data_IF_545325696675
#
_entry.id   IF_545325696675
#
_cell.length_a   1.000
_cell.length_b   1.000
_cell.length_c   1.000
_cell.angle_alpha   90.00
_cell.angle_beta   90.00
_cell.angle_gamma   90.00
#
_symmetry.space_group_name_H-M   'P 1'
#
loop_
_entity.id
_entity.type
_entity.pdbx_description
1 polymer ?
#
# COMPACT_ATOMS: atom_id res chain seq x y z
N UNK A 1 -3.72 12.64 4.08
CA UNK A 1 -3.60 12.46 2.52
C UNK A 1 -4.21 11.26 2.13
N UNK A 2 -5.17 11.35 1.30
CA UNK A 2 -5.72 9.85 0.36
C UNK A 2 -4.62 9.58 -0.19
N UNK A 3 -4.13 8.39 -0.17
CA UNK A 3 -3.72 7.37 -0.99
C UNK A 3 -3.62 5.72 -0.98
N UNK A 4 -5.09 6.09 -2.18
CA UNK A 4 -5.80 5.09 -2.55
C UNK A 4 -4.69 3.75 -3.21
N UNK A 5 -4.99 2.45 -3.11
CA UNK A 5 -4.29 1.49 -3.58
C UNK A 5 -4.60 -0.01 -3.07
N UNK A 6 -3.91 0.15 -1.86
CA UNK A 6 -4.23 -1.18 -0.53
C UNK A 6 -5.54 -1.37 -0.47
N UNK A 7 -6.26 -0.14 -0.18
CA UNK A 7 -7.84 -0.71 -0.21
C UNK A 7 -8.52 1.16 -1.01
N UNK A 8 -9.51 1.55 -1.27
CA UNK A 8 -10.18 2.56 -1.98
C UNK A 8 -9.98 4.19 -0.85
N UNK A 9 -10.40 3.55 0.41
CA UNK A 9 -9.85 4.06 1.53
C UNK A 9 -8.56 4.93 2.13
N UNK A 10 -7.92 4.26 2.11
CA UNK A 10 -6.30 4.06 2.46
C UNK A 10 -6.20 5.80 2.30
N UNK A 11 -5.38 6.46 3.75
CA UNK A 11 -4.69 7.36 3.65
C UNK A 11 -3.25 7.24 4.42
N UNK A 12 -2.75 8.33 4.09
CA UNK A 12 -1.63 8.66 5.18
C UNK A 12 -1.59 9.67 5.90
N UNK A 13 -1.32 9.58 7.39
CA UNK A 13 -1.28 10.70 8.01
C UNK A 13 0.18 11.55 8.21
N UNK A 14 0.50 12.55 7.52
CA UNK A 14 1.62 13.65 7.33
C UNK A 14 2.37 14.57 8.53
N UNK A 15 3.07 14.33 9.31
CA UNK A 15 3.60 15.51 10.33
C UNK A 15 5.00 15.80 9.53
N UNK A 16 4.90 17.40 9.10
CA UNK A 16 5.13 18.08 7.93
C UNK A 16 6.50 18.75 8.90
N UNK A 17 6.54 19.05 9.92
CA UNK A 17 7.33 19.57 10.95
C UNK A 17 8.51 18.51 11.23
N UNK A 18 8.05 17.43 11.75
CA UNK A 18 8.95 16.55 12.10
C UNK A 18 9.41 15.25 11.09
N UNK A 19 8.90 15.12 9.63
CA UNK A 19 9.12 14.67 8.71
C UNK A 19 8.93 13.02 9.09
N UNK A 20 7.85 12.80 9.77
CA UNK A 20 7.50 11.51 9.83
C UNK A 20 5.92 11.49 8.95
N UNK A 21 5.80 9.58 8.39
CA UNK A 21 4.61 9.67 7.93
C UNK A 21 4.02 8.73 8.34
N UNK A 22 3.17 8.79 9.37
CA UNK A 22 2.15 7.08 9.41
C UNK A 22 1.11 6.74 8.02
N UNK A 23 1.65 5.82 7.77
CA UNK A 23 1.60 5.09 5.99
C UNK A 23 -0.18 4.00 6.45
N UNK A 24 0.02 3.50 7.55
CA UNK A 24 -0.98 2.34 7.81
C UNK A 24 -0.54 1.24 7.02
N UNK A 25 -1.30 0.67 6.09
CA UNK A 25 -0.99 -0.47 4.76
C UNK A 25 -0.99 -0.08 3.87
N UNK A 26 -0.47 1.22 3.33
CA UNK A 26 -0.01 1.79 2.29
C UNK A 26 1.75 1.09 1.69
N UNK A 27 2.36 1.32 2.32
CA UNK A 27 3.44 1.25 2.71
C UNK A 27 4.07 0.72 3.73
N UNK A 28 4.89 -0.25 4.32
CA UNK A 28 5.21 -0.86 4.92
C UNK A 28 6.59 -2.26 4.42
N UNK A 29 7.95 -2.36 5.66
CA UNK A 29 9.01 -2.93 5.13
C UNK A 29 8.68 -4.62 4.52
N UNK A 30 8.03 -4.78 3.81
CA UNK A 30 7.20 -6.17 3.38
C UNK A 30 7.03 -6.20 2.13
N UNK A 31 6.19 -7.12 1.58
CA UNK A 31 5.29 -7.40 0.17
C UNK A 31 3.75 -6.53 0.34
N UNK A 32 4.19 -5.74 -0.44
CA UNK A 32 2.79 -4.60 -0.90
C UNK A 32 1.34 -5.07 -1.26
N UNK A 33 0.41 -5.38 -0.39
CA UNK A 33 -0.25 -6.46 -0.86
C UNK A 33 -1.61 -5.39 -1.67
N UNK A 34 -2.23 -5.94 -2.93
CA UNK A 34 -2.60 -5.32 -3.98
C UNK A 34 -3.77 -6.34 -5.01
N UNK A 35 -3.82 -7.63 -3.95
CA UNK A 35 -4.70 -8.63 -4.58
C UNK A 35 -5.87 -8.99 -4.02
N UNK A 36 -6.32 -7.99 -2.81
CA UNK A 36 -7.40 -7.92 -2.19
C UNK A 36 -8.23 -7.41 -3.30
N UNK A 37 -10.01 -7.64 -2.52
CA UNK A 37 -11.15 -7.50 -3.29
C UNK A 37 -11.43 -6.31 -3.17
N UNK A 38 -10.99 -5.35 -2.44
CA UNK A 38 -10.85 -3.42 -2.98
C UNK A 38 -9.40 -2.83 -2.98
N UNK A 39 -8.58 -3.83 -3.80
CA UNK A 39 -6.98 -3.18 -3.85
C UNK A 39 -7.43 -2.88 -5.83
N UNK A 40 -6.57 -1.55 -6.10
CA UNK A 40 -6.51 -0.88 -7.68
C UNK A 40 -5.58 -0.59 -7.71
N UNK A 41 -4.46 -1.75 -8.48
CA UNK A 41 -2.89 -1.13 -8.81
C UNK A 41 -2.82 0.23 -9.55
N UNK A 42 -3.97 0.53 -10.05
CA UNK A 42 -3.77 2.32 -11.22
C UNK A 42 -3.58 3.21 -10.04
N UNK A 43 -4.38 3.13 -9.06
CA UNK A 43 -4.65 3.82 -7.88
C UNK A 43 -2.94 3.49 -7.17
N UNK A 44 -2.55 2.50 -6.56
CA UNK A 44 -1.52 2.00 -5.89
C UNK A 44 -0.20 3.00 -6.77
N UNK A 45 -0.03 2.39 -7.94
CA UNK A 45 1.29 3.07 -8.54
C UNK A 45 1.09 4.76 -8.68
N UNK A 46 -0.04 5.29 -8.78
CA UNK A 46 -0.39 6.86 -8.39
C UNK A 46 0.34 7.29 -6.84
N UNK A 47 -0.68 6.66 -5.87
CA UNK A 47 0.22 6.70 -4.73
C UNK A 47 2.07 6.75 -4.14
N UNK A 48 2.08 5.45 -4.76
CA UNK A 48 4.04 5.17 -4.66
C UNK A 48 4.47 6.04 -5.35
N UNK A 49 4.05 6.77 -6.49
CA UNK A 49 4.96 8.25 -7.07
C UNK A 49 4.35 9.19 -6.11
N UNK A 50 3.26 9.16 -5.43
CA UNK A 50 3.14 10.85 -4.71
C UNK A 50 4.12 10.38 -3.55
N UNK A 51 4.08 9.61 -2.74
CA UNK A 51 5.16 8.89 -1.91
C UNK A 51 7.19 9.20 -2.44
N UNK A 52 7.25 8.45 -3.54
CA UNK A 52 8.69 8.97 -3.88
C UNK A 52 8.93 10.67 -4.32
N UNK A 53 7.69 11.32 -4.16
CA UNK A 53 8.12 13.04 -4.36
C UNK A 53 7.91 13.43 -2.75
N UNK A 54 7.11 12.82 -2.06
CA UNK A 54 7.70 13.07 -0.86
C UNK A 54 8.89 13.11 -0.16
N UNK A 55 9.73 11.62 -0.86
CA UNK A 55 10.98 11.55 0.14
C UNK A 55 11.74 12.67 -1.16
N UNK A 56 11.83 13.17 -2.00
CA UNK A 56 12.81 13.27 -3.13
C UNK A 56 12.62 15.51 -2.79
N UNK A 57 11.49 15.74 -2.20
CA UNK A 57 11.41 16.68 -1.68
C UNK A 57 12.01 16.91 -0.33
N UNK A 58 12.53 15.56 0.41
CA UNK A 58 12.71 15.74 2.29
C UNK A 58 12.17 16.53 2.84
N UNK A 59 10.58 15.75 2.41
CA UNK A 59 8.99 16.46 3.74
C UNK A 59 9.34 14.70 4.44
N UNK A 60 9.45 13.69 4.26
CA UNK A 60 9.80 12.33 4.95
C UNK A 60 10.99 11.74 5.60
N UNK A 61 11.52 11.66 6.31
CA UNK A 61 12.50 11.23 6.87
C UNK A 61 12.30 9.83 7.55
N UNK A 62 11.36 9.62 8.53
CA UNK A 62 10.95 8.37 9.24
C UNK A 62 9.50 7.93 8.41
N UNK A 63 8.51 6.66 8.52
CA UNK A 63 7.61 6.34 8.10
C UNK A 63 7.11 5.26 8.96
N UNK A 64 6.56 5.39 9.85
CA UNK A 64 5.41 4.99 11.07
C UNK A 64 4.50 3.67 10.49
N UNK A 65 4.62 2.35 9.88
CA UNK A 65 3.62 1.91 9.09
C UNK A 65 2.79 0.89 10.26
N UNK A 66 2.05 0.67 9.64
CA UNK A 66 0.52 -0.35 9.99
C UNK A 66 1.18 -1.62 10.71
N UNK A 67 2.36 -2.52 10.09
CA UNK A 67 2.64 -3.42 10.34
C UNK A 67 4.18 -3.52 10.31
N UNK A 68 5.10 -4.07 10.80
CA UNK A 68 6.30 -4.41 10.86
C UNK A 68 6.79 -3.12 11.42
N UNK A 69 8.58 -2.92 11.06
CA UNK A 69 9.02 -2.21 11.98
C UNK A 69 9.42 -1.25 11.28
N UNK A 70 9.71 0.28 12.12
CA UNK A 70 9.47 1.94 11.50
C UNK A 70 11.09 1.71 10.59
N UNK A 71 10.70 2.77 9.20
CA UNK A 71 11.81 2.87 8.36
C UNK A 71 11.78 4.10 7.82
N UNK A 72 13.23 4.30 6.77
CA UNK A 72 13.92 5.89 6.42
C UNK A 72 13.27 5.65 5.49
N UNK A 73 13.43 7.16 4.90
CA UNK A 73 13.31 7.85 3.63
C UNK A 73 13.86 6.66 2.29
N UNK A 74 14.74 6.41 2.68
CA UNK A 74 15.33 5.44 1.32
C UNK A 74 14.67 4.50 1.39
N UNK A 75 14.45 3.98 2.38
CA UNK A 75 13.65 2.27 1.89
C UNK A 75 12.27 2.68 1.65
N UNK A 76 11.55 3.82 1.67
CA UNK A 76 10.47 4.14 1.46
C UNK A 76 10.22 4.60 -0.37
N UNK A 77 11.53 5.17 -0.57
CA UNK A 77 11.58 4.88 -1.64
C UNK A 77 11.81 4.01 -2.78
N UNK A 78 12.45 3.02 -2.29
CA UNK A 78 13.32 1.62 -2.49
C UNK A 78 11.43 0.71 -2.78
N UNK A 79 11.08 0.40 -1.91
CA UNK A 79 9.59 0.17 -1.64
C UNK A 79 8.44 0.75 -2.62
N UNK A 80 8.34 1.91 -2.64
CA UNK A 80 7.62 2.51 -3.64
C UNK A 80 7.98 2.39 -5.37
N UNK A 81 9.36 2.57 -5.52
CA UNK A 81 9.75 2.21 -7.04
C UNK A 81 9.90 0.92 -7.23
N UNK A 82 10.56 -0.05 -6.62
CA UNK A 82 10.19 -1.14 -6.30
C UNK A 82 8.83 -1.71 -6.88
N UNK A 83 7.56 -1.62 -6.29
CA UNK A 83 6.30 -1.44 -6.58
C UNK A 83 5.87 -1.42 -7.77
N UNK A 84 6.16 -0.21 -8.44
CA UNK A 84 5.97 0.77 -9.26
C UNK A 84 6.57 -0.61 -10.78
N UNK A 85 7.63 -0.94 -10.54
CA UNK A 85 8.77 -1.67 -11.21
C UNK A 85 8.04 -3.31 -11.55
N UNK A 86 7.31 -4.06 -10.59
CA UNK A 86 6.50 -4.80 -10.45
C UNK A 86 5.14 -5.19 -11.05
N UNK A 87 4.65 -3.81 -11.16
CA UNK A 87 3.04 -3.81 -11.00
C UNK A 87 2.73 -4.11 -12.81
N UNK A 88 3.85 -5.03 -13.18
CA UNK A 88 3.31 -5.32 -14.90
C UNK A 88 2.37 -6.41 -15.03
N UNK A 89 2.26 -6.59 -16.40
CA UNK A 89 0.78 -7.42 -16.78
C UNK A 89 1.26 -8.99 -16.30
N UNK A 90 2.18 -9.80 -15.89
CA UNK A 90 2.46 -11.10 -14.97
C UNK A 90 2.19 -10.93 -13.51
N UNK A 91 1.60 -9.86 -13.06
CA UNK A 91 1.68 -9.57 -11.80
C UNK A 91 0.04 -9.16 -12.09
N UNK A 92 -0.38 -8.72 -12.48
CA UNK A 92 -2.11 -8.36 -12.94
C UNK A 92 -3.16 -9.51 -13.12
N UNK A 93 -2.40 -10.42 -13.99
CA UNK A 93 -3.02 -11.95 -13.71
C UNK A 93 -2.87 -13.04 -12.65
N UNK A 94 -1.97 -12.85 -12.02
CA UNK A 94 -2.02 -13.53 -10.64
C UNK A 94 -2.65 -12.76 -9.69
N UNK A 95 -2.80 -11.31 -9.18
CA UNK A 95 -3.36 -11.04 -8.79
C UNK A 95 -5.06 -10.87 -8.92
N UNK A 96 -5.43 -10.94 -10.55
CA UNK A 96 -6.64 -11.20 -10.67
C UNK A 96 -7.47 -12.50 -10.00
N UNK A 97 -6.38 -13.60 -10.24
CA UNK A 97 -6.20 -14.69 -10.21
C UNK A 97 -6.85 -15.02 -8.02
N UNK A 98 -5.90 -14.46 -7.48
CA UNK A 98 -6.20 -14.38 -6.07
C UNK A 98 -6.84 -13.85 -5.53
N UNK A 99 -7.36 -11.98 -5.96
CA UNK A 99 -8.26 -11.82 -5.55
C UNK A 99 -9.88 -12.29 -5.71
N UNK A 100 -10.24 -13.02 -6.68
CA UNK A 100 -11.62 -13.93 -6.81
C UNK A 100 -11.34 -14.46 -5.76
N UNK A 101 -10.58 -16.18 -5.54
CA UNK A 101 -10.00 -16.68 -4.20
C UNK A 101 -10.63 -15.63 -2.88
N UNK A 102 -9.86 -14.62 -2.76
CA UNK A 102 -9.84 -13.58 -1.28
C UNK A 102 -11.60 -13.76 -1.48
N UNK A 103 -12.32 -12.98 -2.24
CA UNK A 103 -13.35 -12.61 -2.32
C UNK A 103 -14.21 -13.56 -1.85
N UNK A 104 -14.00 -14.79 -2.42
CA UNK A 104 -15.24 -15.87 -1.67
C UNK A 104 -15.11 -16.29 -0.33
N UNK A 105 -13.29 -16.38 -0.31
CA UNK A 105 -13.29 -16.79 1.28
C UNK A 105 -13.68 -15.47 2.25
N UNK A 106 -13.59 -13.93 1.92
CA UNK A 106 -13.78 -13.36 2.56
C UNK A 106 -15.53 -13.36 2.93
N UNK A 107 -16.57 -13.91 1.88
CA UNK A 107 -17.59 -14.02 2.30
C UNK A 107 -18.27 -14.83 2.81
N UNK A 108 -17.92 -16.17 2.69
CA UNK A 108 -18.05 -17.08 3.20
C UNK A 108 -17.50 -16.85 4.71
N UNK A 109 -16.18 -16.35 5.20
CA UNK A 109 -16.13 -16.49 6.78
C UNK A 109 -17.15 -14.92 7.50
N UNK A 110 -17.58 -14.02 6.81
CA UNK A 110 -18.40 -13.18 6.94
C UNK A 110 -19.51 -13.69 7.21
N UNK A 111 -20.18 -14.55 6.56
CA UNK A 111 -21.63 -15.00 6.33
C UNK A 111 -21.79 -16.04 7.76
N UNK A 112 -20.77 -16.20 7.99
CA UNK A 112 -20.50 -17.72 9.18
C UNK A 112 -20.65 -16.82 10.37
N UNK A 113 -20.28 -15.09 10.63
CA UNK A 113 -20.01 -14.81 11.63
C UNK A 113 -21.88 -14.19 11.88
N UNK A 114 -22.70 -13.91 11.30
CA UNK A 114 -23.97 -13.61 11.11
C UNK A 114 -24.95 -14.39 11.84
N UNK A 115 -24.81 -15.54 12.33
CA UNK A 115 -25.89 -16.40 13.24
C UNK A 115 -25.54 -16.31 14.43
#
# INVERSE_FOLDING_TARGET
MHMPGHSRGSICLHDKDRKILFSGDVVYDGSMIDWLPYSRISDYVASCRRLMELVDRGLVEKVLPGHFNIFGAERLYWLASNYISQAGVCHKVSTCAMKSIASIVLHLTNSRGTS
#
